data_IF_069385827916
#
_entry.id   IF_069385827916
#
_cell.length_a   1.000
_cell.length_b   1.000
_cell.length_c   1.000
_cell.angle_alpha   90.00
_cell.angle_beta   90.00
_cell.angle_gamma   90.00
#
_symmetry.space_group_name_H-M   'P 1'
#
loop_
_entity.id
_entity.type
_entity.pdbx_description
1 polymer ?
#
# COMPACT_ATOMS: atom_id res chain seq x y z
N UNK A 1 20.15 -13.41 9.84
CA UNK A 1 19.00 -12.51 9.97
C UNK A 1 19.30 -11.40 10.33
N UNK A 2 19.40 -10.27 9.75
CA UNK A 2 18.76 -10.10 8.53
C UNK A 2 19.74 -8.95 8.00
N UNK A 3 19.97 -9.71 6.70
CA UNK A 3 20.15 -8.55 5.93
C UNK A 3 19.19 -8.23 4.83
N UNK A 4 18.64 -6.76 5.15
CA UNK A 4 17.85 -6.28 4.44
C UNK A 4 18.30 -6.29 3.10
N UNK A 5 17.62 -6.51 2.41
CA UNK A 5 17.79 -6.91 0.93
C UNK A 5 17.68 -5.62 0.23
N UNK A 6 19.07 -4.64 0.01
CA UNK A 6 18.90 -3.22 -0.27
C UNK A 6 18.64 -3.09 -1.74
N UNK A 7 18.69 -4.27 -2.37
CA UNK A 7 18.08 -4.18 -3.90
C UNK A 7 16.91 -4.37 -4.37
N UNK A 8 16.29 -5.39 -3.64
CA UNK A 8 15.39 -5.80 -3.27
C UNK A 8 14.23 -4.72 -2.71
N UNK A 9 14.70 -3.67 -2.03
CA UNK A 9 13.92 -2.56 -1.04
C UNK A 9 14.12 -1.50 -2.59
N UNK A 10 15.38 -1.23 -3.55
CA UNK A 10 15.43 -0.43 -4.70
C UNK A 10 14.46 -0.48 -5.11
N UNK A 11 14.27 -1.83 -5.83
CA UNK A 11 13.19 -2.26 -6.99
C UNK A 11 11.89 -2.13 -6.29
N UNK A 12 11.40 -2.08 -5.32
CA UNK A 12 10.20 -1.91 -4.56
C UNK A 12 9.64 -0.39 -4.56
N UNK A 13 10.92 0.21 -4.43
CA UNK A 13 10.62 1.54 -4.60
C UNK A 13 10.28 2.53 -6.13
N UNK A 14 11.12 1.46 -6.73
CA UNK A 14 11.14 1.94 -8.18
C UNK A 14 9.71 2.84 -8.65
N UNK A 15 10.16 3.58 -9.49
CA UNK A 15 8.74 4.60 -10.28
C UNK A 15 7.74 3.26 -10.65
N UNK A 16 8.26 2.65 -11.07
CA UNK A 16 7.15 1.67 -11.87
C UNK A 16 6.14 0.95 -10.42
N UNK A 17 6.58 0.30 -9.19
CA UNK A 17 6.49 -0.52 -8.31
C UNK A 17 5.64 0.55 -7.68
N UNK A 18 6.32 1.84 -7.39
CA UNK A 18 5.20 2.97 -6.30
C UNK A 18 4.25 2.76 -6.85
N UNK A 19 4.00 3.34 -8.68
CA UNK A 19 3.03 3.83 -9.31
C UNK A 19 2.02 2.67 -9.39
N UNK A 20 2.62 1.37 -9.32
CA UNK A 20 1.08 -0.17 -8.96
C UNK A 20 0.52 0.12 -7.64
N UNK A 21 1.31 0.45 -6.67
CA UNK A 21 1.31 0.17 -5.22
C UNK A 21 0.13 1.27 -5.13
N UNK A 22 0.39 2.95 -5.20
CA UNK A 22 -0.53 3.92 -5.77
C UNK A 22 -1.77 3.22 -6.02
N UNK A 23 -1.87 2.79 -7.63
CA UNK A 23 -3.00 2.59 -8.01
C UNK A 23 -3.96 1.52 -7.57
N UNK A 24 -3.15 0.10 -6.58
CA UNK A 24 -4.25 -0.41 -5.63
C UNK A 24 -4.42 0.43 -4.36
N UNK A 25 -4.00 1.26 -3.69
CA UNK A 25 -4.31 2.52 -2.64
C UNK A 25 -5.03 3.08 -3.47
N UNK A 26 -5.45 3.66 -4.63
CA UNK A 26 -6.23 4.21 -5.17
C UNK A 26 -7.64 3.56 -4.94
N UNK A 27 -7.83 2.64 -5.45
CA UNK A 27 -8.89 1.52 -5.93
C UNK A 27 -9.23 0.80 -4.60
N UNK A 28 -8.41 0.21 -3.79
CA UNK A 28 -8.98 -0.75 -2.79
C UNK A 28 -9.05 0.58 -1.97
N UNK A 29 -8.12 1.40 -1.55
CA UNK A 29 -9.28 2.75 -0.43
C UNK A 29 -9.85 3.10 -1.02
N UNK A 30 -10.09 3.61 -2.14
CA UNK A 30 -11.58 4.12 -2.54
C UNK A 30 -12.78 3.31 -1.48
N UNK A 31 -12.52 2.06 -1.79
CA UNK A 31 -14.13 1.05 -2.00
C UNK A 31 -13.88 1.03 -0.04
N UNK A 32 -12.83 0.84 0.52
CA UNK A 32 -12.93 1.13 1.44
C UNK A 32 -13.03 2.12 2.84
N UNK A 33 -12.70 2.90 2.27
CA UNK A 33 -12.97 4.46 2.32
C UNK A 33 -14.48 4.92 2.63
N UNK A 34 -15.26 4.32 1.51
CA UNK A 34 -16.66 4.16 1.34
C UNK A 34 -17.47 3.52 2.31
N UNK A 35 -17.10 2.25 2.56
CA UNK A 35 -17.38 1.01 3.61
C UNK A 35 -17.62 2.16 4.83
N UNK A 36 -16.00 2.46 5.04
CA UNK A 36 -15.45 2.70 6.71
C UNK A 36 -16.40 4.09 7.12
N UNK A 37 -17.06 5.14 6.07
CA UNK A 37 -16.72 6.38 6.81
C UNK A 37 -17.95 6.99 5.83
N UNK A 38 -18.19 6.06 5.19
CA UNK A 38 -19.00 6.92 3.73
C UNK A 38 -20.56 6.99 4.02
N UNK A 39 -21.36 6.17 4.72
CA UNK A 39 -22.53 6.74 5.70
C UNK A 39 -22.20 7.76 6.20
N UNK A 40 -21.43 7.62 7.08
CA UNK A 40 -21.02 8.99 8.13
C UNK A 40 -20.99 10.28 7.50
N UNK A 41 -20.20 10.07 6.39
CA UNK A 41 -19.93 11.38 5.83
C UNK A 41 -20.95 12.15 4.81
N UNK A 42 -22.09 11.19 4.82
CA UNK A 42 -23.37 11.23 4.37
C UNK A 42 -24.60 11.85 5.13
N UNK A 43 -24.47 11.66 6.43
CA UNK A 43 -25.95 11.57 7.30
C UNK A 43 -25.29 13.00 8.40
N UNK A 44 -23.75 13.13 8.72
CA UNK A 44 -23.26 13.71 9.85
C UNK A 44 -22.40 15.07 9.12
N UNK A 45 -22.05 14.44 7.67
CA UNK A 45 -21.08 15.71 6.71
C UNK A 45 -19.52 15.62 7.21
N UNK A 46 -19.11 14.81 8.38
CA UNK A 46 -18.14 14.58 9.00
C UNK A 46 -17.18 13.82 8.23
N UNK A 47 -16.08 14.19 7.76
CA UNK A 47 -15.05 13.18 7.22
C UNK A 47 -13.84 13.34 8.50
N UNK A 48 -14.03 12.17 8.84
CA UNK A 48 -12.47 11.82 9.65
C UNK A 48 -11.53 11.60 8.61
N UNK A 49 -10.93 12.29 8.78
CA UNK A 49 -9.34 12.66 8.03
C UNK A 49 -8.09 11.60 8.11
N UNK A 50 -8.07 11.31 10.17
CA UNK A 50 -6.87 10.38 9.88
C UNK A 50 -7.59 8.95 9.45
N UNK A 51 -8.73 8.63 9.54
CA UNK A 51 -9.54 7.16 9.23
C UNK A 51 -9.50 7.21 7.82
N UNK A 52 -9.66 8.06 6.81
CA UNK A 52 -9.35 8.73 5.22
C UNK A 52 -7.85 8.07 5.03
N UNK A 53 -7.35 8.60 5.73
CA UNK A 53 -5.50 8.46 5.40
C UNK A 53 -5.08 7.18 5.61
N UNK A 54 -5.45 6.88 6.24
CA UNK A 54 -4.82 5.13 6.93
C UNK A 54 -5.47 4.46 5.70
N UNK A 55 -6.92 4.50 5.59
CA UNK A 55 -7.33 3.81 4.71
C UNK A 55 -7.13 3.90 3.22
N UNK A 56 -5.99 4.90 2.91
CA UNK A 56 -5.26 5.01 1.68
C UNK A 56 -4.04 4.35 1.88
N UNK A 57 -3.19 4.38 2.85
CA UNK A 57 -2.07 4.32 3.63
C UNK A 57 -2.02 3.06 3.74
N UNK A 58 -3.21 1.93 4.54
CA UNK A 58 -2.40 0.43 4.22
C UNK A 58 -2.59 -0.08 3.22
N UNK A 59 -3.21 -0.02 2.50
CA UNK A 59 -3.18 -0.67 0.83
C UNK A 59 -1.84 -0.44 0.23
N UNK A 60 -1.31 0.92 -0.13
CA UNK A 60 -0.01 1.29 -0.30
C UNK A 60 0.91 0.46 0.46
N UNK A 61 1.01 0.36 1.65
CA UNK A 61 2.44 -0.44 2.23
C UNK A 61 1.96 -1.71 2.33
N UNK A 62 0.46 -2.42 1.91
CA UNK A 62 0.29 -4.12 2.03
C UNK A 62 0.95 -4.37 0.24
N UNK A 63 0.65 -3.26 -0.76
CA UNK A 63 1.13 -3.38 -1.95
C UNK A 63 2.70 -3.22 -1.99
N UNK A 64 3.07 -2.66 -1.44
CA UNK A 64 4.88 -2.18 -1.37
C UNK A 64 5.60 -3.79 -0.56
N UNK A 65 4.76 -4.22 0.97
CA UNK A 65 5.48 -5.65 1.02
C UNK A 65 5.07 -6.46 0.44
N UNK A 66 4.35 -6.60 -0.23
CA UNK A 66 4.75 -7.93 -0.96
C UNK A 66 4.90 -8.15 -2.24
N UNK A 67 5.42 -6.87 -2.79
CA UNK A 67 6.57 -6.31 -3.91
C UNK A 67 7.78 -6.96 -3.25
N UNK A 68 7.99 -6.15 -2.52
CA UNK A 68 9.75 -6.35 -1.42
C UNK A 68 9.40 -7.88 -1.56
N UNK A 69 8.52 -8.51 -0.98
CA UNK A 69 8.75 -9.72 -0.42
C UNK A 69 9.12 -10.72 -1.52
N UNK A 70 8.53 -10.52 -3.01
CA UNK A 70 8.15 -11.08 -4.29
C UNK A 70 10.02 -10.95 -4.83
N UNK A 71 10.70 -9.78 -4.23
CA UNK A 71 11.99 -9.24 -4.92
C UNK A 71 13.15 -9.35 -4.19
N UNK A 72 12.91 -10.36 -2.69
CA UNK A 72 13.45 -10.77 -1.79
C UNK A 72 13.51 -12.10 -2.24
N UNK A 73 12.77 -12.64 -2.34
CA UNK A 73 12.66 -14.16 -2.77
C UNK A 73 13.11 -14.39 -4.12
N UNK A 74 13.30 -13.84 -5.27
CA UNK A 74 13.99 -13.97 -6.40
C UNK A 74 15.35 -13.79 -6.54
N UNK A 75 16.25 -12.40 -5.05
CA UNK A 75 17.36 -12.51 -5.07
C UNK A 75 18.08 -13.36 -4.56
N UNK A 76 16.96 -14.55 -3.70
CA UNK A 76 17.62 -15.98 -2.82
C UNK A 76 18.10 -16.43 -4.24
N UNK A 77 17.28 -17.17 -4.91
CA UNK A 77 17.24 -18.09 -5.54
C UNK A 77 18.07 -17.72 -6.86
N UNK A 78 18.78 -17.04 -6.47
CA UNK A 78 19.74 -16.80 -7.61
C UNK A 78 21.42 -16.80 -7.08
N UNK A 79 21.57 -17.49 -5.46
CA UNK A 79 22.71 -17.85 -5.26
C UNK A 79 22.02 -19.19 -4.60
#
# INVERSE_FOLDING_TARGET
MNAIDAEALKRTFSRRESLRALRVALVVGTILNVINQGASALTTGELDILRAALTYMVPFFVASYGAYGAHSDDSRNEH
#
